data_IF_755579183228
#
_entry.id   IF_755579183228
#
_cell.length_a   1.000
_cell.length_b   1.000
_cell.length_c   1.000
_cell.angle_alpha   90.00
_cell.angle_beta   90.00
_cell.angle_gamma   90.00
#
_symmetry.space_group_name_H-M   'P 1'
#
loop_
_entity.id
_entity.type
_entity.pdbx_description
1 polymer ?
#
# COMPACT_ATOMS: atom_id res chain seq x y z
N UNK A 1 15.56 12.79 15.31
CA UNK A 1 13.85 13.09 15.27
C UNK A 1 13.07 13.60 13.67
N UNK A 2 11.91 12.47 13.78
CA UNK A 2 11.62 12.75 12.58
C UNK A 2 10.51 14.40 12.13
N UNK A 3 10.67 14.80 11.08
CA UNK A 3 9.99 16.33 10.79
C UNK A 3 8.81 16.37 11.08
N UNK A 4 8.64 15.63 9.48
CA UNK A 4 7.14 14.87 9.16
C UNK A 4 6.26 13.75 9.82
N UNK A 5 5.10 14.05 10.44
CA UNK A 5 4.13 13.02 11.51
C UNK A 5 3.27 13.03 10.17
N UNK A 6 2.61 11.33 9.93
CA UNK A 6 1.62 11.55 9.67
C UNK A 6 0.47 11.71 10.45
N UNK A 7 -0.90 12.59 10.11
CA UNK A 7 -2.23 12.24 11.02
C UNK A 7 -3.26 11.38 10.56
N UNK A 8 -3.23 11.74 9.57
CA UNK A 8 -4.28 10.85 8.85
C UNK A 8 -4.56 10.47 7.19
N UNK A 9 -4.47 9.06 6.38
CA UNK A 9 -5.14 9.07 5.32
C UNK A 9 -6.39 8.00 5.03
N UNK A 10 -7.12 9.04 4.42
CA UNK A 10 -8.58 9.02 4.47
C UNK A 10 -8.90 8.52 2.59
N UNK A 11 -9.68 7.79 2.44
CA UNK A 11 -9.90 7.18 0.83
C UNK A 11 -11.20 7.53 0.78
N UNK A 12 -11.65 8.01 -0.40
CA UNK A 12 -13.18 8.69 -0.76
C UNK A 12 -13.51 7.82 -1.18
N UNK A 13 -13.14 6.93 -2.17
CA UNK A 13 -14.13 5.91 -3.02
C UNK A 13 -12.64 4.80 -2.99
N UNK A 14 -13.00 3.80 -1.13
CA UNK A 14 -12.36 2.79 -1.32
C UNK A 14 -13.17 1.94 -1.94
N UNK A 15 -14.62 1.51 -2.24
CA UNK A 15 -15.24 0.77 -3.35
C UNK A 15 -15.73 1.57 -4.85
N UNK A 16 -15.01 1.01 -5.85
CA UNK A 16 -14.96 1.40 -7.23
C UNK A 16 -14.87 0.08 -8.09
N UNK A 17 -15.31 1.24 -9.60
CA UNK A 17 -14.92 0.50 -10.45
C UNK A 17 -12.86 0.22 -10.52
N UNK A 18 -12.42 -1.24 -11.14
CA UNK A 18 -11.08 -0.91 -11.29
C UNK A 18 -10.05 -0.05 -11.63
N UNK A 19 -10.86 0.73 -12.89
CA UNK A 19 -10.09 1.69 -13.52
C UNK A 19 -10.62 3.02 -13.22
N UNK A 20 -11.14 3.11 -12.24
CA UNK A 20 -11.86 4.24 -11.45
C UNK A 20 -10.21 5.17 -10.54
N UNK A 21 -9.47 6.41 -11.09
CA UNK A 21 -8.65 6.79 -9.94
C UNK A 21 -8.79 6.51 -8.43
N UNK A 22 -7.42 6.13 -7.61
CA UNK A 22 -7.51 6.49 -6.02
C UNK A 22 -7.35 7.99 -5.75
N UNK A 23 -8.33 7.77 -4.95
CA UNK A 23 -8.68 9.76 -4.50
C UNK A 23 -7.89 9.32 -2.83
N UNK A 24 -7.36 9.93 -2.44
CA UNK A 24 -6.70 10.33 -0.83
C UNK A 24 -6.61 11.45 -0.33
N UNK A 25 -7.40 11.74 0.77
CA UNK A 25 -6.77 13.09 1.36
C UNK A 25 -5.99 12.92 2.69
N UNK A 26 -4.82 13.20 2.34
CA UNK A 26 -3.48 12.95 3.06
C UNK A 26 -3.58 14.41 4.23
N UNK A 27 -3.30 13.81 5.38
CA UNK A 27 -3.33 14.91 6.45
C UNK A 27 -1.80 14.79 7.26
N UNK A 28 -0.95 15.69 7.23
CA UNK A 28 0.31 15.34 7.96
C UNK A 28 0.61 16.56 9.10
N UNK A 29 1.19 16.56 9.96
CA UNK A 29 2.07 18.16 10.70
C UNK A 29 3.58 18.10 10.11
N UNK A 30 4.28 18.87 9.97
CA UNK A 30 5.18 19.42 9.92
C UNK A 30 5.96 20.39 10.57
N UNK A 31 6.75 19.85 11.43
CA UNK A 31 7.16 20.79 13.00
C UNK A 31 8.18 21.21 12.74
N UNK A 32 8.51 21.66 11.73
CA UNK A 32 10.50 22.41 11.09
C UNK A 32 10.21 23.08 9.77
N UNK A 33 10.70 23.68 9.30
CA UNK A 33 10.84 23.99 7.93
C UNK A 33 11.46 22.79 7.10
N UNK A 34 11.26 22.72 6.03
CA UNK A 34 11.56 21.87 4.68
C UNK A 34 12.35 22.58 3.66
N UNK A 35 13.84 22.18 3.16
CA UNK A 35 14.51 22.63 2.28
C UNK A 35 13.89 22.27 0.88
N UNK A 36 13.20 21.46 0.53
CA UNK A 36 12.57 20.36 -0.10
C UNK A 36 11.37 20.36 -0.26
N UNK A 37 11.12 19.28 -1.26
CA UNK A 37 9.51 18.89 -0.89
C UNK A 37 9.45 17.84 -1.10
N UNK A 38 8.55 16.89 -0.41
CA UNK A 38 8.00 15.59 0.06
C UNK A 38 7.50 15.14 -1.55
N UNK A 39 8.15 14.25 -1.68
CA UNK A 39 7.14 13.45 -2.65
C UNK A 39 6.37 12.63 -2.35
N UNK A 40 5.62 12.19 -2.67
CA UNK A 40 4.15 11.37 -2.53
C UNK A 40 4.04 10.86 -3.51
N UNK A 41 4.00 9.04 -3.60
CA UNK A 41 3.89 8.26 -4.53
C UNK A 41 2.40 7.18 -4.38
N UNK A 42 2.12 6.95 -5.09
CA UNK A 42 0.61 5.50 -4.87
C UNK A 42 1.83 4.29 -5.94
N UNK A 43 1.89 3.07 -5.20
CA UNK A 43 2.18 1.84 -5.77
C UNK A 43 1.60 1.02 -5.52
N UNK A 44 0.94 0.44 -6.51
CA UNK A 44 0.04 -1.06 -6.93
C UNK A 44 0.92 -2.26 -6.95
N UNK A 45 0.80 -3.41 -5.73
CA UNK A 45 1.37 -4.50 -5.84
C UNK A 45 0.47 -5.19 -7.08
N UNK A 46 1.43 -5.72 -8.23
CA UNK A 46 1.31 -6.23 -9.12
C UNK A 46 0.98 -8.02 -8.83
N UNK A 47 1.88 -8.55 -7.89
CA UNK A 47 2.47 -9.58 -7.30
C UNK A 47 3.03 -9.73 -6.11
N UNK A 48 1.92 -10.60 -5.50
CA UNK A 48 2.96 -10.67 -3.96
C UNK A 48 4.21 -11.51 -4.69
N UNK A 49 4.18 -12.22 -5.34
CA UNK A 49 5.48 -13.14 -5.78
C UNK A 49 6.63 -12.22 -5.89
N UNK A 50 6.24 -11.41 -7.11
CA UNK A 50 7.03 -10.32 -7.96
C UNK A 50 7.13 -8.81 -7.66
N UNK A 51 8.16 -8.07 -7.24
CA UNK A 51 8.35 -6.32 -7.33
C UNK A 51 7.88 -6.37 -8.86
N UNK A 52 8.39 -7.25 -9.77
CA UNK A 52 8.59 -6.53 -11.14
C UNK A 52 7.41 -5.86 -11.54
N UNK A 53 5.99 -6.42 -11.35
CA UNK A 53 4.97 -6.17 -11.68
C UNK A 53 4.39 -4.64 -10.91
N UNK A 54 5.08 -4.10 -10.25
CA UNK A 54 4.70 -3.05 -9.25
C UNK A 54 3.97 -1.95 -10.34
N UNK A 55 3.41 -1.47 -9.93
CA UNK A 55 3.20 -0.31 -10.95
C UNK A 55 3.20 0.95 -9.79
N UNK A 56 4.23 2.12 -10.56
CA UNK A 56 4.08 3.34 -9.81
C UNK A 56 2.96 4.44 -10.52
N UNK A 57 1.94 3.94 -9.80
CA UNK A 57 0.37 5.10 -10.11
C UNK A 57 0.44 6.64 -10.68
N UNK A 58 1.08 7.04 -9.88
CA UNK A 58 0.96 8.51 -9.62
C UNK A 58 2.31 8.94 -8.72
N UNK A 59 2.66 10.31 -8.80
CA UNK A 59 3.44 10.84 -7.78
C UNK A 59 3.64 12.46 -7.81
N UNK A 60 3.35 12.84 -6.88
CA UNK A 60 3.27 14.25 -6.37
C UNK A 60 4.28 14.87 -5.22
N UNK A 61 4.55 16.38 -5.93
CA UNK A 61 5.48 16.95 -4.90
C UNK A 61 4.60 17.86 -4.22
N UNK A 62 5.22 18.16 -3.27
CA UNK A 62 4.05 18.74 -1.96
C UNK A 62 5.13 19.65 -1.21
N UNK A 63 4.90 20.90 -1.72
CA UNK A 63 6.10 22.14 -1.33
C UNK A 63 5.97 23.14 -2.09
N UNK A 64 6.38 24.33 -1.26
CA UNK A 64 6.78 23.99 -0.19
C UNK A 64 6.11 23.97 1.11
N UNK A 65 6.69 23.04 2.40
CA UNK A 65 5.81 22.56 3.01
C UNK A 65 5.73 23.78 4.24
N UNK A 66 5.03 24.61 4.50
CA UNK A 66 4.17 25.34 5.88
C UNK A 66 4.75 24.55 7.26
N UNK A 67 5.05 24.95 7.83
CA UNK A 67 4.85 24.26 9.71
C UNK A 67 3.66 24.20 10.21
N UNK A 68 3.29 23.47 11.01
CA UNK A 68 2.08 23.05 11.46
C UNK A 68 1.14 21.81 10.49
N UNK A 69 -0.32 22.02 10.80
CA UNK A 69 -0.89 20.74 9.96
C UNK A 69 -1.22 21.17 8.80
N UNK A 70 -0.85 20.22 7.99
CA UNK A 70 -1.38 20.15 6.35
C UNK A 70 -2.31 19.52 5.61
N UNK A 71 -3.03 19.48 4.61
CA UNK A 71 -4.01 18.55 4.00
C UNK A 71 -3.77 18.65 2.66
N UNK A 72 -3.71 18.03 2.30
CA UNK A 72 -3.94 17.93 0.38
C UNK A 72 -4.55 16.66 0.06
N UNK A 73 -5.58 16.71 -1.13
CA UNK A 73 -5.70 15.33 -1.69
C UNK A 73 -4.72 15.11 -2.96
N UNK A 74 -4.92 13.85 -2.99
CA UNK A 74 -4.24 12.88 -3.88
C UNK A 74 -4.80 11.94 -5.17
N UNK A 75 -5.05 12.42 -6.77
CA UNK A 75 -5.59 11.60 -7.09
C UNK A 75 -4.39 10.72 -7.91
N UNK A 76 -4.67 9.46 -8.07
CA UNK A 76 -3.64 8.50 -9.05
C UNK A 76 -4.87 7.62 -9.73
N UNK A 77 -3.74 7.09 -10.85
CA UNK A 77 -4.80 6.85 -12.23
C UNK A 77 -4.94 5.02 -11.49
N UNK A 78 -5.85 4.34 -12.15
CA UNK A 78 -5.98 2.85 -11.85
C UNK A 78 -4.42 2.51 -12.53
N UNK A 79 -4.02 1.07 -11.95
CA UNK A 79 -3.38 0.29 -12.57
C UNK A 79 -4.02 -0.16 -14.03
N UNK A 80 -2.44 -0.71 -14.67
CA UNK A 80 -2.81 -1.57 -16.08
C UNK A 80 -2.95 -3.01 -15.64
N UNK A 81 -4.49 -3.26 -16.24
CA UNK A 81 -4.99 -4.75 -15.90
C UNK A 81 -3.41 -5.32 -16.65
N UNK A 82 -3.16 -5.28 -17.75
CA UNK A 82 -2.51 -6.43 -18.81
C UNK A 82 -1.13 -6.03 -18.39
N UNK A 83 -0.17 -5.79 -17.44
CA UNK A 83 0.95 -5.83 -16.84
C UNK A 83 0.98 -6.10 -15.39
N UNK A 84 -0.73 -6.66 -15.12
CA UNK A 84 -0.75 -7.46 -14.18
C UNK A 84 -0.64 -9.26 -14.35
N UNK A 85 -0.26 -9.78 -13.78
CA UNK A 85 -0.26 -11.46 -14.25
C UNK A 85 -1.62 -11.95 -13.93
N UNK A 86 -2.70 -12.65 -14.55
CA UNK A 86 -3.72 -13.03 -14.70
C UNK A 86 -4.13 -14.02 -13.83
N UNK A 87 -2.98 -14.50 -12.90
CA UNK A 87 -3.44 -15.43 -11.91
C UNK A 87 -3.63 -14.29 -10.37
N UNK A 88 -3.00 -12.80 -10.53
CA UNK A 88 -3.05 -11.96 -9.75
C UNK A 88 -4.05 -10.81 -9.37
N UNK A 89 -4.80 -10.95 -10.68
CA UNK A 89 -5.61 -10.01 -11.32
C UNK A 89 -7.09 -10.02 -10.36
N UNK A 90 -7.36 -11.30 -9.85
CA UNK A 90 -8.38 -10.95 -9.28
C UNK A 90 -7.66 -11.40 -7.51
N UNK A 91 -8.51 -11.35 -6.46
CA UNK A 91 -8.26 -11.37 -5.29
C UNK A 91 -7.49 -10.47 -4.63
N UNK A 92 -6.74 -10.84 -3.31
CA UNK A 92 -6.13 -9.96 -2.71
C UNK A 92 -4.95 -9.17 -3.26
N UNK A 93 -4.58 -8.00 -3.26
CA UNK A 93 -3.34 -7.30 -3.05
C UNK A 93 -3.31 -6.35 -2.26
N UNK A 94 -1.93 -5.66 -2.16
CA UNK A 94 -1.73 -4.02 -1.88
C UNK A 94 -1.61 -2.94 -2.41
N UNK A 95 -2.09 -1.46 -2.29
CA UNK A 95 -1.50 -0.56 -2.42
C UNK A 95 -0.45 0.26 -1.34
N UNK A 96 0.61 1.17 -1.97
CA UNK A 96 1.13 1.55 -1.30
C UNK A 96 1.48 2.92 -1.38
N UNK A 97 0.66 4.26 -0.31
CA UNK A 97 1.25 5.12 -0.29
C UNK A 97 2.42 5.47 0.31
N UNK A 98 3.40 6.07 -0.01
CA UNK A 98 4.74 6.52 0.48
C UNK A 98 4.82 7.85 -0.01
N UNK A 99 5.83 8.51 1.56
CA UNK A 99 6.35 9.52 1.50
C UNK A 99 8.17 9.53 1.40
N UNK A 100 8.69 10.56 0.97
CA UNK A 100 10.11 10.27 0.54
C UNK A 100 10.25 12.24 0.85
N UNK A 101 11.57 12.42 1.31
CA UNK A 101 12.34 13.14 1.14
C UNK A 101 13.74 13.44 1.34
N UNK A 102 14.18 13.89 -0.33
CA UNK A 102 15.29 13.81 -0.43
C UNK A 102 15.88 12.64 -0.94
N UNK A 103 14.79 11.90 -1.57
CA UNK A 103 14.64 10.16 -2.13
C UNK A 103 14.96 9.43 -1.00
N UNK A 104 14.97 9.83 0.22
CA UNK A 104 14.76 8.97 1.26
C UNK A 104 13.44 8.64 1.62
N UNK A 105 12.98 7.29 1.88
CA UNK A 105 11.24 7.06 2.24
C UNK A 105 11.78 7.14 3.65
N UNK A 106 10.30 7.80 4.02
CA UNK A 106 10.41 8.09 5.77
C UNK A 106 8.67 7.28 6.16
N UNK A 107 8.28 7.49 5.42
CA UNK A 107 6.77 6.71 5.62
C UNK A 107 6.20 5.70 4.65
N UNK A 108 5.82 4.70 4.71
CA UNK A 108 4.58 3.90 3.72
C UNK A 108 3.45 3.33 4.99
N UNK A 109 2.52 3.34 4.35
CA UNK A 109 0.87 3.44 4.15
C UNK A 109 0.66 1.81 3.42
N UNK A 110 0.12 1.02 3.94
CA UNK A 110 -0.43 0.04 2.82
C UNK A 110 -1.81 -0.49 3.29
N UNK A 111 -2.28 -0.83 2.20
CA UNK A 111 -3.66 -1.20 2.48
C UNK A 111 -4.30 -2.29 1.68
N UNK A 112 -4.44 -3.28 1.99
CA UNK A 112 -5.16 -4.80 0.68
C UNK A 112 -6.28 -3.79 0.58
N UNK A 113 -6.29 -4.49 -0.63
CA UNK A 113 -6.85 -4.32 -2.19
C UNK A 113 -8.13 -6.27 -2.32
N UNK A 114 -8.95 -6.08 -2.72
CA UNK A 114 -9.63 -7.07 -3.09
C UNK A 114 -10.16 -6.94 -4.05
N UNK A 115 -9.59 -7.34 -5.17
CA UNK A 115 -10.34 -6.82 -6.72
C UNK A 115 -11.51 -8.68 -7.08
N UNK A 116 -12.89 -8.23 -7.43
CA UNK A 116 -13.94 -9.22 -7.67
C UNK A 116 -14.51 -8.66 -8.79
N UNK A 117 -15.14 -10.11 -8.91
CA UNK A 117 -16.26 -9.74 -10.17
C UNK A 117 -17.19 -9.85 -9.38
N UNK A 118 -18.57 -8.83 -9.62
CA UNK A 118 -19.88 -8.61 -9.50
C UNK A 118 -20.87 -10.47 -9.52
N UNK A 119 -21.49 -10.89 -8.62
CA UNK A 119 -22.04 -11.92 -9.11
C UNK A 119 -22.65 -11.48 -9.94
N UNK A 120 -23.64 -10.59 -10.01
CA UNK A 120 -25.01 -10.05 -11.25
C UNK A 120 -23.91 -10.58 -12.72
N UNK A 121 -22.34 -10.31 -12.85
CA UNK A 121 -21.48 -10.85 -13.96
C UNK A 121 -21.36 -12.05 -14.17
N UNK A 122 -20.83 -12.69 -12.92
CA UNK A 122 -20.66 -14.12 -12.84
C UNK A 122 -21.81 -15.02 -13.75
N UNK A 123 -23.26 -14.45 -12.93
CA UNK A 123 -24.54 -15.39 -13.21
C UNK A 123 -25.17 -15.00 -15.05
N UNK A 124 -24.70 -13.90 -15.82
CA UNK A 124 -25.25 -13.12 -16.83
C UNK A 124 -23.98 -14.31 -17.76
N UNK A 125 -22.55 -15.28 -17.92
CA UNK A 125 -22.01 -16.15 -18.13
C UNK A 125 -22.39 -17.47 -18.00
N UNK A 126 -22.72 -18.14 -19.18
CA UNK A 126 -23.11 -19.53 -18.50
C UNK A 126 -21.76 -20.57 -18.72
N UNK A 127 -20.57 -19.87 -18.86
CA UNK A 127 -19.21 -20.33 -18.93
C UNK A 127 -18.53 -19.95 -17.58
N UNK A 128 -19.18 -19.29 -16.63
CA UNK A 128 -18.47 -18.47 -15.12
C UNK A 128 -19.27 -19.07 -14.58
N UNK A 129 -20.67 -19.90 -14.48
CA UNK A 129 -21.86 -20.32 -13.39
C UNK A 129 -21.00 -21.71 -12.93
N UNK A 130 -20.11 -22.14 -12.28
CA UNK A 130 -19.21 -23.04 -11.72
C UNK A 130 -18.32 -21.97 -10.89
N UNK A 131 -18.49 -20.67 -10.81
CA UNK A 131 -17.98 -20.06 -9.55
C UNK A 131 -18.77 -19.27 -8.90
N UNK A 132 -20.12 -18.98 -9.60
CA UNK A 132 -21.21 -18.98 -8.45
C UNK A 132 -21.53 -19.91 -7.30
N UNK A 133 -21.56 -21.11 -8.00
CA UNK A 133 -22.09 -22.47 -7.28
C UNK A 133 -21.14 -22.67 -6.38
N UNK A 134 -19.72 -22.41 -6.37
CA UNK A 134 -18.69 -22.93 -5.32
C UNK A 134 -17.55 -21.44 -5.45
N UNK A 135 -18.33 -20.53 -4.47
CA UNK A 135 -17.46 -18.83 -4.51
C UNK A 135 -16.08 -19.67 -4.02
N UNK A 136 -15.44 -21.01 -3.36
CA UNK A 136 -14.01 -21.11 -3.05
C UNK A 136 -13.11 -21.46 -4.37
N UNK A 137 -14.28 -21.46 -5.85
CA UNK A 137 -13.14 -21.90 -6.87
C UNK A 137 -12.72 -20.91 -7.41
N UNK A 138 -11.71 -20.99 -7.57
CA UNK A 138 -10.32 -20.15 -8.34
C UNK A 138 -10.94 -19.84 -9.56
N UNK A 139 -11.04 -18.98 -9.72
CA UNK A 139 -11.28 -18.45 -11.33
C UNK A 139 -9.88 -18.68 -12.62
N UNK A 140 -9.84 -18.93 -13.40
CA UNK A 140 -8.97 -19.38 -14.20
C UNK A 140 -8.71 -18.73 -15.73
N UNK A 141 -8.30 -17.02 -14.95
CA UNK A 141 -8.35 -15.94 -16.37
C UNK A 141 -7.59 -16.33 -17.65
N UNK A 142 -6.52 -17.44 -17.80
CA UNK A 142 -6.04 -18.19 -19.01
C UNK A 142 -6.73 -18.54 -20.04
N UNK A 143 -8.40 -18.79 -19.07
CA UNK A 143 -9.24 -19.79 -20.22
C UNK A 143 -9.89 -19.23 -20.21
N UNK A 144 -10.83 -17.65 -19.82
CA UNK A 144 -12.00 -17.06 -20.31
C UNK A 144 -11.66 -15.62 -20.56
N UNK A 145 -12.34 -15.36 -21.53
CA UNK A 145 -12.46 -13.53 -22.07
C UNK A 145 -12.77 -12.61 -21.09
N UNK A 146 -12.50 -12.34 -20.25
CA UNK A 146 -12.80 -11.14 -19.27
C UNK A 146 -13.14 -10.00 -19.39
N UNK A 147 -14.28 -9.64 -19.42
CA UNK A 147 -14.62 -7.95 -19.45
C UNK A 147 -13.86 -7.18 -18.06
N UNK A 148 -12.21 -6.60 -18.44
CA UNK A 148 -12.15 -5.58 -17.35
C UNK A 148 -12.98 -4.32 -17.03
N UNK A 149 -14.04 -3.76 -18.00
CA UNK A 149 -14.69 -3.16 -17.15
C UNK A 149 -15.80 -3.40 -16.08
N UNK A 150 -15.58 -5.22 -16.03
CA UNK A 150 -16.41 -4.93 -15.14
C UNK A 150 -15.86 -5.70 -13.40
N UNK A 151 -14.63 -5.39 -13.43
CA UNK A 151 -13.88 -5.70 -12.63
C UNK A 151 -13.96 -4.59 -11.23
N UNK A 152 -14.28 -4.92 -10.55
CA UNK A 152 -14.50 -4.12 -9.00
C UNK A 152 -12.96 -3.81 -8.25
N UNK A 153 -12.92 -2.88 -7.24
CA UNK A 153 -11.82 -3.33 -6.26
C UNK A 153 -12.55 -2.53 -5.13
N UNK A 154 -12.47 -2.91 -3.63
CA UNK A 154 -12.48 -2.73 -2.49
C UNK A 154 -11.23 -2.79 -1.48
N UNK A 155 -11.04 -1.28 -0.94
CA UNK A 155 -9.84 -1.31 -0.06
C UNK A 155 -10.14 -1.14 1.46
N UNK A 156 -9.41 -1.91 1.84
CA UNK A 156 -9.81 -2.31 3.62
C UNK A 156 -8.88 -1.17 4.16
N UNK A 157 -9.86 0.03 4.20
CA UNK A 157 -9.28 0.96 5.00
C UNK A 157 -8.83 1.39 6.13
N UNK A 158 -9.70 -0.11 6.97
CA UNK A 158 -10.10 0.69 8.44
C UNK A 158 -8.98 -0.52 8.74
N UNK A 159 -8.06 -0.92 8.30
CA UNK A 159 -6.45 -1.47 8.81
C UNK A 159 -5.53 -1.21 8.19
N UNK A 160 -5.21 0.06 7.66
CA UNK A 160 -3.89 0.06 7.52
C UNK A 160 -2.42 -0.06 8.03
N UNK A 161 -1.49 -0.62 7.15
CA UNK A 161 -0.58 -0.80 7.88
C UNK A 161 0.85 0.13 7.31
N UNK A 162 0.98 0.81 8.37
CA UNK A 162 1.75 2.40 8.45
C UNK A 162 3.60 1.70 8.93
N UNK A 163 4.36 1.89 8.02
CA UNK A 163 5.91 1.38 8.14
C UNK A 163 6.61 2.59 8.45
N UNK A 164 7.31 3.26 8.81
CA UNK A 164 8.40 4.18 9.29
C UNK A 164 9.61 4.14 9.34
N UNK A 165 10.11 5.14 8.54
CA UNK A 165 11.82 4.60 8.33
C UNK A 165 12.62 6.14 8.68
N UNK A 166 14.03 5.85 9.70
CA UNK A 166 14.83 6.93 9.92
C UNK A 166 15.40 7.21 9.28
N UNK A 167 15.13 8.60 8.74
CA UNK A 167 16.02 9.33 7.32
C UNK A 167 16.60 10.59 7.88
N UNK A 168 17.49 11.35 7.09
CA UNK A 168 18.26 12.28 7.48
C UNK A 168 17.57 13.24 6.84
N UNK A 169 16.97 14.34 7.72
CA UNK A 169 16.42 15.83 7.68
C UNK A 169 17.18 16.58 7.64
N UNK A 170 17.34 17.90 7.36
CA UNK A 170 17.86 19.25 7.27
C UNK A 170 19.08 19.37 8.27
N UNK A 171 18.05 19.15 9.52
CA UNK A 171 19.42 19.86 10.52
C UNK A 171 19.94 18.77 11.31
N UNK A 172 20.15 17.47 11.09
CA UNK A 172 21.08 16.18 11.44
C UNK A 172 22.26 16.24 11.10
N UNK A 173 23.12 16.85 11.45
CA UNK A 173 24.73 16.71 11.59
C UNK A 173 25.08 15.97 12.99
N UNK A 174 24.58 14.88 12.65
CA UNK A 174 24.24 13.86 14.02
C UNK A 174 25.02 12.13 13.68
N UNK A 175 25.79 11.82 14.01
CA UNK A 175 26.47 10.73 13.64
C UNK A 175 25.21 9.25 14.23
N UNK A 176 24.73 9.04 12.88
CA UNK A 176 24.00 7.49 12.54
C UNK A 176 24.52 6.60 13.84
N UNK A 177 23.72 6.09 15.01
CA UNK A 177 23.52 4.97 15.20
C UNK A 177 23.09 4.22 14.62
N UNK A 178 23.75 3.26 13.93
CA UNK A 178 23.51 1.75 13.62
C UNK A 178 22.64 0.84 14.49
N UNK A 179 21.16 0.70 14.76
CA UNK A 179 20.69 0.35 15.49
C UNK A 179 20.95 -1.38 15.16
N UNK A 180 22.03 -2.21 15.29
CA UNK A 180 22.59 -3.27 15.47
C UNK A 180 21.33 -4.41 15.97
N UNK A 181 20.45 -4.92 15.64
CA UNK A 181 19.36 -5.32 16.47
C UNK A 181 20.22 -7.08 16.70
N UNK A 182 20.37 -7.66 17.30
CA UNK A 182 21.08 -8.85 17.83
C UNK A 182 21.22 -8.98 19.35
N UNK A 183 20.43 -9.91 19.86
CA UNK A 183 20.61 -10.51 21.15
C UNK A 183 20.12 -9.85 22.48
N UNK A 184 19.40 -10.54 23.59
CA UNK A 184 19.54 -12.02 24.38
C UNK A 184 18.28 -11.95 24.78
N UNK A 185 18.04 -13.34 25.14
CA UNK A 185 17.67 -13.95 26.63
C UNK A 185 17.74 -15.40 26.14
N UNK A 186 18.33 -16.17 26.38
CA UNK A 186 18.39 -17.32 27.49
C UNK A 186 18.51 -16.93 28.41
N UNK A 187 17.41 -18.06 29.17
CA UNK A 187 17.80 -17.78 31.26
C UNK A 187 17.22 -19.06 31.11
N UNK A 188 18.51 -19.65 31.81
CA UNK A 188 18.30 -20.61 32.63
C UNK A 188 17.84 -21.09 33.79
N UNK A 189 17.95 -22.73 33.96
CA UNK A 189 17.11 -23.07 35.64
C UNK A 189 17.72 -24.92 35.49
N UNK A 190 19.08 -24.35 36.55
CA UNK A 190 19.34 -25.42 36.73
C UNK A 190 18.70 -26.18 37.98
N UNK A 191 18.41 -27.85 37.83
CA UNK A 191 17.69 -28.25 39.31
C UNK A 191 18.20 -29.76 38.68
N UNK A 192 18.79 -30.59 39.60
CA UNK A 192 19.54 -30.21 40.90
C UNK A 192 19.52 -32.38 41.01
N UNK A 193 21.05 -32.57 41.54
CA UNK A 193 22.25 -33.89 41.77
C UNK A 193 22.39 -33.80 42.85
N UNK A 194 22.80 -34.90 43.82
CA UNK A 194 23.64 -35.38 44.70
C UNK A 194 22.25 -34.96 46.30
N UNK A 195 22.38 -35.95 47.00
CA UNK A 195 23.03 -37.26 47.26
C UNK A 195 22.35 -38.62 47.20
#
# INVERSE_FOLDING_TARGET
MSIVHLQNVEMTNATANFADPYIFRVTFECISPLSEDIEWKLIYVGSAASSKYDQELDSCMVGPVPVGVNSFEFEAEAPSPSKIPETDLLGVTVILLTASYKDAEFIRVGYYVNNFLEKEYLESRPDLQQYVDDPNKVLDLTKVDLDVTKLRREVLVSKPRVTRFNIKWDFEDAPAQQSDSLQTSQHTSNMTAVA
#
